data_IF_348207731661
#
_entry.id   IF_348207731661
#
_cell.length_a   1.000
_cell.length_b   1.000
_cell.length_c   1.000
_cell.angle_alpha   90.00
_cell.angle_beta   90.00
_cell.angle_gamma   90.00
#
_symmetry.space_group_name_H-M   'P 1'
#
loop_
_entity.id
_entity.type
_entity.pdbx_description
1 polymer ?
#
# COMPACT_ATOMS: atom_id res chain seq x y z
N UNK A 1 13.15 6.20 -27.28
CA UNK A 1 13.14 5.89 -26.48
C UNK A 1 12.13 4.65 -25.87
N UNK A 2 12.51 4.28 -24.63
CA UNK A 2 11.79 3.08 -24.19
C UNK A 2 10.34 3.53 -24.13
N UNK A 3 9.42 3.45 -24.41
CA UNK A 3 8.27 3.44 -24.34
C UNK A 3 7.75 2.41 -23.45
N UNK A 4 6.77 2.94 -22.31
CA UNK A 4 6.59 2.48 -21.24
C UNK A 4 4.95 1.54 -21.25
N UNK A 5 4.83 0.40 -21.42
CA UNK A 5 3.50 -0.52 -21.47
C UNK A 5 2.71 -0.66 -20.60
N UNK A 6 2.62 0.03 -19.33
CA UNK A 6 2.11 0.25 -18.23
C UNK A 6 2.27 1.29 -17.70
N UNK A 7 1.06 1.73 -16.63
CA UNK A 7 1.78 2.95 -15.68
C UNK A 7 2.81 2.83 -14.76
N UNK A 8 3.92 3.62 -14.24
CA UNK A 8 5.17 3.26 -13.84
C UNK A 8 4.74 3.03 -12.38
N UNK A 9 3.86 2.85 -11.83
CA UNK A 9 3.51 2.26 -10.14
C UNK A 9 3.43 0.91 -10.41
N UNK A 10 2.40 0.39 -11.45
CA UNK A 10 2.11 -1.01 -11.87
C UNK A 10 3.73 -1.91 -12.25
N UNK A 11 4.89 -1.26 -12.62
CA UNK A 11 6.25 -1.91 -12.36
C UNK A 11 6.77 -2.19 -11.24
N UNK A 12 6.60 -1.39 -9.79
CA UNK A 12 6.90 -1.36 -8.51
C UNK A 12 6.22 -2.27 -8.35
N UNK A 13 4.54 -2.40 -8.12
CA UNK A 13 3.85 -3.13 -7.57
C UNK A 13 4.04 -4.58 -8.24
N UNK A 14 3.85 -4.74 -9.29
CA UNK A 14 3.63 -6.46 -9.88
C UNK A 14 5.05 -6.92 -9.80
N UNK A 15 6.50 -6.39 -9.11
CA UNK A 15 7.48 -6.62 -8.34
C UNK A 15 7.82 -7.20 -6.78
N UNK A 16 6.85 -6.24 -6.48
CA UNK A 16 6.86 -6.44 -4.50
C UNK A 16 5.87 -7.11 -4.26
N UNK A 17 4.55 -7.27 -4.86
CA UNK A 17 3.67 -8.01 -4.85
C UNK A 17 3.73 -9.60 -4.66
N UNK A 18 4.56 -10.26 -4.87
CA UNK A 18 5.06 -11.27 -4.92
C UNK A 18 5.82 -11.59 -3.27
N UNK A 19 6.43 -11.02 -2.75
CA UNK A 19 6.85 -10.79 -1.64
C UNK A 19 5.18 -10.00 -0.27
N UNK A 20 4.30 -10.04 -0.72
CA UNK A 20 3.31 -9.23 0.19
C UNK A 20 3.01 -10.40 0.88
N UNK A 21 2.79 -10.57 2.43
CA UNK A 21 2.75 -11.19 3.08
C UNK A 21 1.19 -10.99 4.04
N UNK A 22 -0.17 -11.70 3.41
CA UNK A 22 -1.42 -11.42 3.57
C UNK A 22 -1.71 -12.25 4.88
N UNK A 23 -2.17 -11.71 5.94
CA UNK A 23 -2.60 -12.75 7.12
C UNK A 23 -3.68 -13.75 6.88
N UNK A 24 -3.97 -14.68 7.10
CA UNK A 24 -4.96 -15.74 7.22
C UNK A 24 -6.24 -14.56 7.87
N UNK A 25 -6.35 -13.67 8.46
CA UNK A 25 -7.66 -12.92 9.05
C UNK A 25 -7.56 -11.45 9.05
N UNK A 26 -9.06 -10.75 8.47
CA UNK A 26 -9.32 -9.26 8.75
C UNK A 26 -8.77 -8.89 9.87
N UNK A 27 -8.18 -7.88 10.15
CA UNK A 27 -7.06 -7.17 10.81
C UNK A 27 -8.81 -6.50 11.50
N UNK A 28 -10.03 -6.16 11.32
CA UNK A 28 -10.84 -5.43 11.73
C UNK A 28 -11.89 -6.00 12.95
N UNK A 29 -12.28 -7.30 11.67
CA UNK A 29 -13.17 -8.41 12.69
C UNK A 29 -13.16 -9.93 12.72
N UNK A 30 -11.70 -10.38 11.86
CA UNK A 30 -11.51 -11.55 12.26
C UNK A 30 -11.74 -12.23 11.15
N UNK A 31 -12.91 -11.96 10.53
CA UNK A 31 -12.95 -12.94 9.10
C UNK A 31 -12.17 -13.34 7.85
N UNK A 32 -12.11 -14.27 7.49
CA UNK A 32 -11.06 -15.23 6.78
C UNK A 32 -10.95 -14.88 5.41
N UNK A 33 -12.81 -14.61 4.80
CA UNK A 33 -12.93 -14.34 3.72
C UNK A 33 -12.76 -13.26 2.78
N UNK A 34 -12.49 -12.86 1.66
CA UNK A 34 -12.30 -11.95 0.33
C UNK A 34 -11.15 -10.90 1.22
N UNK A 35 -10.03 -11.80 1.59
CA UNK A 35 -8.86 -10.64 1.81
C UNK A 35 -8.15 -9.92 1.44
N UNK A 36 -8.43 -8.63 1.33
CA UNK A 36 -6.90 -7.59 0.59
C UNK A 36 -5.67 -7.18 1.38
N UNK A 37 -5.15 -6.62 0.54
CA UNK A 37 -3.51 -6.54 1.38
C UNK A 37 -4.04 -4.97 0.40
N UNK A 38 -3.69 -4.10 1.54
CA UNK A 38 -3.15 -2.73 1.74
C UNK A 38 -1.90 -2.03 2.18
N UNK A 39 -1.70 -0.98 1.17
CA UNK A 39 -0.95 0.09 1.93
C UNK A 39 -1.31 1.20 2.76
N UNK A 40 -0.38 1.41 4.22
CA UNK A 40 -1.24 2.64 4.73
C UNK A 40 -0.44 4.04 3.95
N UNK A 41 0.66 3.61 3.18
CA UNK A 41 1.37 4.74 2.59
C UNK A 41 0.99 4.26 1.04
N UNK A 42 0.41 4.86 0.44
CA UNK A 42 0.15 4.74 -1.13
C UNK A 42 0.95 4.82 -1.78
N UNK A 43 1.14 3.73 -2.66
CA UNK A 43 2.38 3.55 -3.27
C UNK A 43 2.44 4.70 -4.72
N UNK A 44 1.26 4.92 -5.30
CA UNK A 44 1.46 6.38 -5.91
C UNK A 44 2.35 7.79 -5.49
N UNK A 45 2.15 8.15 -4.51
CA UNK A 45 2.26 9.48 -3.84
C UNK A 45 3.80 8.87 -3.20
N UNK A 46 4.11 7.53 -3.11
CA UNK A 46 5.31 7.35 -2.17
C UNK A 46 6.30 7.28 -3.77
N UNK A 47 6.27 6.49 -4.39
CA UNK A 47 7.08 6.79 -5.84
C UNK A 47 6.86 7.50 -6.50
N UNK A 48 6.05 8.70 -6.63
CA UNK A 48 6.39 10.27 -6.81
C UNK A 48 7.09 10.99 -6.23
N UNK A 49 7.07 10.85 -4.97
CA UNK A 49 7.74 11.80 -4.13
C UNK A 49 9.19 11.10 -4.15
N UNK A 50 9.14 10.27 -3.89
CA UNK A 50 11.04 9.11 -4.12
C UNK A 50 11.37 9.83 -5.80
N UNK A 51 10.94 9.71 -6.90
CA UNK A 51 11.19 10.05 -8.21
C UNK A 51 11.77 11.86 -8.76
N UNK A 52 10.96 12.59 -7.73
CA UNK A 52 10.96 13.88 -7.51
C UNK A 52 11.90 14.40 -7.08
N UNK A 53 12.69 13.86 -6.05
CA UNK A 53 13.56 13.79 -4.77
C UNK A 53 14.74 13.80 -5.69
N UNK A 54 15.18 12.28 -6.05
CA UNK A 54 15.91 11.69 -6.42
C UNK A 54 16.55 12.34 -8.32
N UNK A 55 15.19 12.87 -8.59
CA UNK A 55 15.86 13.63 -10.31
C UNK A 55 15.29 12.57 -11.27
N UNK A 56 14.75 11.19 -10.87
CA UNK A 56 14.89 10.56 -11.50
C UNK A 56 13.68 9.89 -12.62
N UNK A 57 14.27 9.97 -13.73
CA UNK A 57 13.29 9.86 -14.86
C UNK A 57 12.09 8.70 -15.14
N UNK A 58 11.09 8.39 -15.23
CA UNK A 58 10.26 7.73 -14.93
C UNK A 58 10.62 6.59 -15.68
N UNK A 59 10.81 6.99 -16.69
CA UNK A 59 10.88 5.86 -18.24
C UNK A 59 11.57 4.78 -18.08
N UNK A 60 12.72 5.25 -16.58
CA UNK A 60 13.70 3.80 -16.62
C UNK A 60 13.26 3.07 -15.26
N UNK A 61 11.92 3.49 -14.74
CA UNK A 61 11.31 2.73 -13.76
C UNK A 61 11.46 1.05 -13.23
N UNK A 62 11.92 0.54 -14.24
CA UNK A 62 12.44 -0.64 -14.98
C UNK A 62 13.70 -1.07 -14.08
N UNK A 63 14.97 -0.44 -14.36
CA UNK A 63 15.87 -0.51 -13.64
C UNK A 63 16.17 0.49 -12.12
N UNK A 64 15.18 1.24 -12.13
CA UNK A 64 15.65 1.84 -10.54
C UNK A 64 14.18 1.27 -9.99
N UNK A 65 13.13 -0.07 -10.02
CA UNK A 65 12.43 0.12 -9.22
C UNK A 65 12.92 -0.92 -7.74
N UNK A 66 13.96 -1.45 -8.29
CA UNK A 66 14.75 -2.29 -7.04
C UNK A 66 14.90 -1.61 -6.04
N UNK A 67 15.83 -0.87 -6.60
CA UNK A 67 16.19 0.56 -5.57
C UNK A 67 15.35 1.07 -4.72
N UNK A 68 13.65 1.71 -5.53
CA UNK A 68 12.85 2.19 -4.55
C UNK A 68 12.27 1.34 -4.07
N UNK A 69 12.25 -0.26 -3.73
CA UNK A 69 11.57 -1.11 -3.26
C UNK A 69 12.17 -1.80 -2.31
N UNK A 70 13.85 -1.24 -1.85
CA UNK A 70 14.69 -1.57 -1.08
C UNK A 70 14.68 -0.38 0.07
N UNK A 71 14.83 0.90 -0.73
CA UNK A 71 14.50 2.35 0.27
C UNK A 71 13.08 2.60 1.23
N UNK A 72 11.99 1.77 0.36
CA UNK A 72 11.31 1.79 1.20
C UNK A 72 10.25 0.41 1.54
N UNK A 73 11.10 -0.25 2.11
CA UNK A 73 10.99 -1.64 2.60
C UNK A 73 9.94 -1.57 3.13
N UNK A 74 10.12 -0.92 4.56
CA UNK A 74 9.19 -0.41 5.56
C UNK A 74 7.62 -0.45 5.06
N UNK A 75 7.47 0.42 4.34
CA UNK A 75 6.22 1.15 3.45
C UNK A 75 5.70 0.07 3.12
N UNK A 76 6.33 -0.86 2.36
CA UNK A 76 5.54 -1.19 1.33
C UNK A 76 5.56 -3.29 1.70
N UNK A 77 5.81 -3.27 2.91
CA UNK A 77 5.84 -4.51 3.44
C UNK A 77 5.28 -4.49 5.07
N UNK A 78 5.98 -3.67 5.86
CA UNK A 78 5.62 -3.71 7.04
C UNK A 78 4.38 -2.66 7.79
N UNK A 79 3.91 -1.18 6.86
CA UNK A 79 2.76 -0.60 7.07
C UNK A 79 2.19 -0.81 6.32
N UNK A 80 1.63 -2.81 6.02
CA UNK A 80 0.41 -2.37 5.62
C UNK A 80 -0.52 -3.38 6.62
N UNK A 81 -1.86 -3.99 6.07
CA UNK A 81 -2.68 -4.67 7.07
C UNK A 81 -3.38 -5.11 5.71
N UNK A 82 -4.00 -6.42 6.15
CA UNK A 82 -4.92 -7.18 5.73
C UNK A 82 -6.25 -7.21 6.06
N UNK A 83 -7.15 -6.81 5.47
CA UNK A 83 -8.54 -6.31 6.00
C UNK A 83 -9.44 -7.59 4.66
N UNK A 84 -10.86 -7.52 5.40
CA UNK A 84 -11.60 -8.25 4.15
C UNK A 84 -12.16 -7.14 3.35
N UNK A 85 -12.79 -7.38 2.12
CA UNK A 85 -13.34 -6.31 1.39
C UNK A 85 -13.98 -5.03 1.75
N UNK A 86 -14.93 -5.45 2.78
CA UNK A 86 -16.11 -4.84 3.15
C UNK A 86 -15.54 -3.91 4.21
N UNK A 87 -14.23 -4.32 4.83
CA UNK A 87 -13.47 -3.26 5.60
C UNK A 87 -12.54 -2.10 4.69
N UNK A 88 -11.73 -2.55 3.65
CA UNK A 88 -10.98 -2.24 2.79
C UNK A 88 -11.71 -1.26 1.89
N UNK A 89 -12.89 -1.33 1.84
CA UNK A 89 -13.93 -0.26 1.04
C UNK A 89 -14.02 0.92 2.18
N UNK A 90 -14.54 0.35 3.40
CA UNK A 90 -15.61 1.73 3.98
C UNK A 90 -14.02 2.50 4.28
N UNK A 91 -12.52 1.92 4.31
CA UNK A 91 -11.28 2.41 4.90
C UNK A 91 -11.00 3.33 3.78
N UNK A 92 -11.10 3.19 2.54
CA UNK A 92 -11.15 3.58 1.18
C UNK A 92 -12.51 5.14 0.84
N UNK A 93 -13.53 4.68 1.50
CA UNK A 93 -14.07 5.57 1.51
C UNK A 93 -14.38 6.63 2.22
N UNK A 94 -13.55 6.73 2.77
CA UNK A 94 -12.93 7.65 4.56
C UNK A 94 -11.58 8.43 3.59
N UNK A 95 -10.65 7.73 3.26
CA UNK A 95 -9.38 7.87 2.67
C UNK A 95 -9.20 8.32 1.39
N UNK A 96 -9.75 7.69 0.29
CA UNK A 96 -9.74 7.89 -0.92
C UNK A 96 -8.85 6.42 -1.43
N UNK A 97 -9.04 6.00 -2.72
CA UNK A 97 -8.09 5.10 -3.11
C UNK A 97 -6.20 5.51 -2.88
N UNK A 98 -6.57 6.75 -3.41
CA UNK A 98 -4.89 7.11 -3.20
C UNK A 98 -4.57 8.40 -2.21
N UNK A 99 -4.86 8.09 -0.81
CA UNK A 99 -4.66 9.11 -0.01
C UNK A 99 -2.98 9.54 0.00
N UNK A 100 -3.02 11.26 0.39
CA UNK A 100 -1.37 11.60 0.87
C UNK A 100 -1.05 11.10 1.62
N UNK A 101 0.61 11.00 1.79
CA UNK A 101 1.09 9.76 2.90
C UNK A 101 1.15 10.31 4.30
N UNK A 102 0.63 11.46 4.66
CA UNK A 102 0.23 11.95 5.80
C UNK A 102 -0.85 11.58 6.62
N UNK A 103 -1.47 10.80 5.93
CA UNK A 103 -2.56 9.83 6.32
C UNK A 103 -2.23 8.22 6.74
N UNK A 104 -1.31 7.77 6.79
CA UNK A 104 -0.71 6.50 6.83
C UNK A 104 -1.38 6.11 8.18
N UNK A 105 -0.74 6.91 9.41
CA UNK A 105 -0.98 6.77 10.58
C UNK A 105 -2.31 7.13 10.94
N UNK A 106 -2.75 7.57 10.78
CA UNK A 106 -4.66 8.25 10.88
C UNK A 106 -5.30 6.70 10.28
N UNK A 107 -5.02 6.09 9.43
CA UNK A 107 -5.52 5.13 8.11
C UNK A 107 -5.46 3.97 9.37
N UNK A 108 -3.88 3.35 10.07
CA UNK A 108 -3.50 2.72 11.08
C UNK A 108 -4.19 2.76 12.07
N UNK A 109 -4.61 3.97 12.71
CA UNK A 109 -5.56 4.02 14.07
C UNK A 109 -7.03 4.24 13.79
N UNK A 110 -7.05 4.25 12.72
CA UNK A 110 -9.09 3.81 12.36
C UNK A 110 -8.86 2.40 12.31
N UNK A 111 -7.93 2.08 11.54
CA UNK A 111 -8.16 0.33 11.67
C UNK A 111 -8.27 -0.44 13.07
N UNK A 112 -7.25 0.33 14.25
CA UNK A 112 -7.71 -0.29 15.58
C UNK A 112 -8.57 0.20 16.07
N UNK A 113 -9.06 1.45 15.66
CA UNK A 113 -10.58 1.85 16.63
C UNK A 113 -11.64 1.37 15.96
N UNK A 114 -11.77 0.62 14.98
CA UNK A 114 -12.88 -0.42 14.56
C UNK A 114 -12.60 -1.58 14.62
N UNK A 115 -11.44 -1.86 14.74
CA UNK A 115 -10.46 -3.59 15.75
C UNK A 115 -11.68 -3.32 17.05
N UNK A 116 -11.46 -2.29 17.93
CA UNK A 116 -11.56 -2.43 19.36
C UNK A 116 -13.56 -2.23 19.36
N UNK A 117 -14.23 -1.81 18.44
CA UNK A 117 -15.41 -1.85 18.19
C UNK A 117 -15.80 -3.38 17.80
N UNK A 118 -15.14 -4.19 17.83
CA UNK A 118 -15.51 -5.52 17.19
C UNK A 118 -15.14 -6.62 18.12
N UNK A 119 -14.54 -6.10 19.62
CA UNK A 119 -14.10 -6.39 20.69
C UNK A 119 -13.24 -7.70 20.48
N UNK A 120 -12.05 -7.66 19.89
CA UNK A 120 -10.59 -7.84 19.37
C UNK A 120 -9.27 -7.48 19.40
N UNK A 121 -9.91 -6.41 20.91
CA UNK A 121 -8.74 -5.76 21.76
C UNK A 121 -8.78 -6.43 23.32
#
# INVERSE_FOLDING_TARGET
>A
MPKLKRDVVKYVRDKAKSRYEKASACRICGGTEQLEFHHYYSLTPLLNQWLLKNKHDPKYIQSLRDDFIEEHHAELYEHTVTLCHTHHLQLHSIYGKDPGLGTAKKQARWVQIQREKYGLV
#
